data_IF_328860352117
#
_entry.id   IF_328860352117
#
_cell.length_a   1.000
_cell.length_b   1.000
_cell.length_c   1.000
_cell.angle_alpha   90.00
_cell.angle_beta   90.00
_cell.angle_gamma   90.00
#
_symmetry.space_group_name_H-M   'P 1'
#
loop_
_entity.id
_entity.type
_entity.pdbx_description
1 polymer ?
#
# COMPACT_ATOMS: atom_id res chain seq x y z
N UNK A 1 14.42 -46.69 9.77
CA UNK A 1 14.93 -45.65 8.79
C UNK A 1 13.30 -45.15 8.83
N UNK A 2 13.44 -43.89 8.76
CA UNK A 2 12.35 -42.91 8.37
C UNK A 2 11.67 -43.77 6.66
N UNK A 3 10.42 -42.82 6.11
CA UNK A 3 10.16 -42.60 4.99
C UNK A 3 11.03 -41.11 4.37
N UNK A 4 11.07 -41.19 3.27
CA UNK A 4 11.38 -39.97 2.90
C UNK A 4 10.11 -38.59 3.19
N UNK A 5 10.80 -38.02 3.67
CA UNK A 5 9.22 -36.50 4.35
C UNK A 5 8.84 -36.23 3.18
N UNK A 6 7.53 -35.82 3.12
CA UNK A 6 6.86 -34.87 2.72
C UNK A 6 7.19 -33.35 2.21
N UNK A 7 7.18 -33.09 1.06
CA UNK A 7 7.70 -31.90 0.54
C UNK A 7 6.35 -30.81 0.83
N UNK A 8 6.67 -29.81 1.39
CA UNK A 8 4.88 -28.74 1.41
C UNK A 8 4.99 -27.93 -0.03
N UNK A 9 4.10 -27.56 -0.46
CA UNK A 9 3.45 -26.98 -1.54
C UNK A 9 4.02 -25.77 -1.54
N UNK A 10 5.07 -25.26 -2.40
CA UNK A 10 5.92 -23.51 -1.91
C UNK A 10 7.12 -23.68 -0.81
N UNK A 11 7.38 -24.96 -0.63
CA UNK A 11 8.46 -25.08 0.47
C UNK A 11 9.22 -26.31 -0.08
N UNK A 12 10.28 -26.68 1.09
CA UNK A 12 11.38 -27.56 0.54
C UNK A 12 12.13 -27.84 2.23
N UNK A 13 12.39 -28.91 2.24
CA UNK A 13 13.54 -29.55 4.19
C UNK A 13 14.83 -29.58 3.34
N UNK A 14 15.55 -29.36 4.61
CA UNK A 14 17.32 -29.55 4.65
C UNK A 14 17.02 -30.96 5.64
N UNK A 15 18.03 -31.75 4.87
CA UNK A 15 18.31 -33.45 5.96
C UNK A 15 19.18 -33.92 5.43
N UNK A 16 20.27 -34.80 5.49
CA UNK A 16 21.39 -35.45 4.73
C UNK A 16 20.78 -36.98 4.91
N UNK A 17 20.09 -37.60 6.13
CA UNK A 17 19.65 -39.01 5.99
C UNK A 17 18.16 -39.07 6.73
N UNK A 18 17.79 -39.71 6.75
CA UNK A 18 16.20 -40.59 7.75
C UNK A 18 16.63 -41.72 8.47
N UNK A 19 17.58 -41.80 8.96
CA UNK A 19 17.35 -42.33 9.89
C UNK A 19 17.11 -42.31 11.33
N UNK A 20 16.74 -43.93 12.20
CA UNK A 20 15.98 -42.74 13.16
C UNK A 20 17.04 -41.94 14.02
N UNK A 21 16.91 -40.94 15.10
CA UNK A 21 17.13 -39.78 15.64
C UNK A 21 18.00 -39.06 14.91
N UNK A 22 17.68 -38.87 13.29
CA UNK A 22 17.98 -37.71 12.06
C UNK A 22 16.97 -36.81 12.31
N UNK A 23 17.14 -35.34 11.86
CA UNK A 23 16.07 -34.20 12.42
C UNK A 23 16.08 -33.71 10.64
N UNK A 24 15.32 -33.40 10.33
CA UNK A 24 15.16 -32.18 9.09
C UNK A 24 15.03 -31.01 9.55
N UNK A 25 15.00 -29.87 8.82
CA UNK A 25 14.28 -28.36 9.25
C UNK A 25 13.50 -28.25 7.43
N UNK A 26 11.93 -27.58 7.57
CA UNK A 26 11.27 -27.25 6.80
C UNK A 26 11.35 -24.99 6.30
N UNK A 27 11.21 -25.19 5.22
CA UNK A 27 11.23 -23.85 4.89
C UNK A 27 10.21 -23.67 3.74
N UNK A 28 9.92 -22.51 4.55
CA UNK A 28 9.08 -21.69 2.63
C UNK A 28 9.68 -21.06 1.54
N UNK A 29 9.43 -20.90 0.36
CA UNK A 29 9.31 -19.59 -0.60
C UNK A 29 9.63 -18.85 -0.51
N UNK A 30 10.03 -17.98 -0.98
CA UNK A 30 10.21 -16.21 -0.71
C UNK A 30 7.92 -15.80 -0.98
N UNK A 31 7.94 -15.38 -0.36
CA UNK A 31 6.17 -14.91 0.20
C UNK A 31 5.46 -16.27 0.60
N UNK A 32 6.19 -16.95 1.31
CA UNK A 32 5.44 -17.77 2.12
C UNK A 32 5.76 -17.87 3.56
N UNK A 33 4.97 -17.82 4.38
CA UNK A 33 5.18 -18.53 5.85
C UNK A 33 4.43 -19.82 6.15
N UNK A 34 6.20 -20.36 7.03
CA UNK A 34 5.42 -21.33 7.81
C UNK A 34 4.41 -21.45 8.90
N UNK A 35 3.91 -22.32 8.56
CA UNK A 35 2.63 -22.91 9.58
C UNK A 35 2.38 -24.64 9.89
N UNK A 36 3.30 -24.49 11.21
CA UNK A 36 3.02 -25.95 12.04
C UNK A 36 4.50 -25.99 12.18
N UNK A 37 4.82 -27.11 12.45
CA UNK A 37 6.17 -27.77 12.96
C UNK A 37 7.44 -27.71 11.90
N UNK A 38 8.19 -26.59 12.27
CA UNK A 38 9.63 -26.62 11.42
C UNK A 38 10.69 -27.51 11.17
N UNK A 39 10.62 -28.63 12.67
CA UNK A 39 11.60 -29.41 12.49
C UNK A 39 11.14 -30.38 13.03
N UNK A 40 11.59 -31.66 11.92
CA UNK A 40 10.83 -32.79 12.62
C UNK A 40 12.16 -33.85 12.93
N UNK A 41 12.00 -34.79 13.68
CA UNK A 41 12.81 -36.04 13.86
C UNK A 41 12.28 -37.40 13.89
N UNK A 42 13.12 -38.46 13.20
CA UNK A 42 12.55 -39.42 12.95
C UNK A 42 12.90 -39.82 14.20
N UNK A 43 11.67 -41.07 14.66
CA UNK A 43 11.80 -41.98 16.02
C UNK A 43 11.27 -43.26 15.49
N UNK A 44 11.82 -44.52 16.17
CA UNK A 44 11.34 -45.87 15.76
C UNK A 44 10.98 -46.08 14.13
N UNK A 45 11.01 -45.35 13.48
CA UNK A 45 10.81 -45.45 11.72
C UNK A 45 9.80 -44.34 11.35
N UNK A 46 9.28 -43.53 12.28
CA UNK A 46 8.28 -42.55 12.10
C UNK A 46 8.82 -41.07 11.94
N UNK A 47 8.32 -40.03 11.38
CA UNK A 47 8.31 -38.75 11.52
C UNK A 47 7.26 -38.17 12.91
N UNK A 48 8.16 -37.41 13.68
CA UNK A 48 7.61 -36.82 15.08
C UNK A 48 6.33 -36.15 15.14
N UNK A 49 6.04 -35.43 13.40
CA UNK A 49 5.25 -34.38 13.44
C UNK A 49 4.91 -34.63 11.73
N UNK A 50 3.43 -33.99 11.28
CA UNK A 50 2.92 -33.34 10.03
C UNK A 50 3.68 -32.60 9.21
N UNK A 51 4.20 -32.61 7.99
CA UNK A 51 4.93 -31.80 7.38
C UNK A 51 3.79 -30.07 7.42
N UNK A 52 4.52 -29.29 7.61
CA UNK A 52 4.29 -27.85 7.74
C UNK A 52 3.56 -27.06 6.90
N UNK A 53 2.85 -26.23 6.23
CA UNK A 53 2.39 -25.51 5.51
C UNK A 53 2.87 -24.40 4.95
N UNK A 54 2.57 -24.21 3.63
CA UNK A 54 3.39 -22.91 3.32
C UNK A 54 2.46 -21.63 3.50
N UNK A 55 1.91 -21.03 3.93
CA UNK A 55 0.81 -20.29 3.29
C UNK A 55 1.59 -18.85 2.88
N UNK A 56 0.95 -18.27 1.94
CA UNK A 56 1.51 -16.95 1.64
C UNK A 56 1.14 -15.31 2.04
N UNK A 57 2.11 -15.12 1.84
CA UNK A 57 2.35 -13.85 3.28
C UNK A 57 1.33 -12.65 2.64
N UNK A 58 0.22 -12.07 3.02
CA UNK A 58 -0.40 -11.46 2.74
C UNK A 58 0.44 -9.72 2.77
N UNK A 59 0.53 -9.59 1.99
CA UNK A 59 1.49 -8.03 1.96
C UNK A 59 0.10 -7.18 2.50
N UNK A 60 0.52 -6.43 3.29
CA UNK A 60 0.06 -5.60 3.69
C UNK A 60 0.42 -4.27 2.77
N UNK A 61 -0.90 -3.68 2.46
CA UNK A 61 -0.73 -2.43 1.28
C UNK A 61 0.78 -1.58 2.38
N UNK A 62 1.54 -1.68 1.02
CA UNK A 62 2.52 -0.78 1.86
C UNK A 62 2.14 0.61 2.09
N UNK A 63 2.65 0.92 3.43
CA UNK A 63 2.11 2.39 3.81
C UNK A 63 2.85 3.70 2.76
N UNK A 64 3.29 3.45 2.10
CA UNK A 64 4.25 4.39 1.20
C UNK A 64 3.13 4.42 -0.36
N UNK A 65 2.78 3.62 -0.57
CA UNK A 65 1.63 3.47 -1.93
C UNK A 65 0.15 4.00 -1.46
N UNK A 66 -0.22 3.54 -0.46
CA UNK A 66 -1.27 4.32 0.12
C UNK A 66 -1.84 5.48 0.37
N UNK A 67 -0.50 6.35 0.64
CA UNK A 67 0.21 8.05 1.09
C UNK A 67 0.27 8.43 -0.25
N UNK A 68 0.68 7.58 -1.32
CA UNK A 68 0.79 8.09 -2.75
C UNK A 68 -0.40 8.45 -3.42
N UNK A 69 -1.37 7.18 -3.51
CA UNK A 69 -2.16 7.22 -3.90
C UNK A 69 -3.50 8.47 -3.08
N UNK A 70 -3.73 8.68 -1.97
CA UNK A 70 -4.04 9.72 -1.19
C UNK A 70 -3.52 10.68 -1.70
N UNK A 71 -2.21 11.22 -1.66
CA UNK A 71 -2.08 12.47 -2.33
C UNK A 71 -2.11 12.62 -3.35
N UNK A 72 -2.24 11.81 -4.68
CA UNK A 72 -2.74 11.79 -6.01
C UNK A 72 -4.05 12.42 -5.97
N UNK A 73 -5.24 11.77 -5.05
CA UNK A 73 -6.40 12.27 -4.86
C UNK A 73 -6.47 13.66 -4.00
N UNK A 74 -5.94 13.90 -3.36
CA UNK A 74 -5.93 15.17 -3.00
C UNK A 74 -5.48 16.19 -4.04
N UNK A 75 -4.62 16.35 -4.88
CA UNK A 75 -4.14 17.08 -5.88
C UNK A 75 -5.35 17.05 -6.90
N UNK A 76 -6.38 15.64 -7.11
CA UNK A 76 -7.70 15.98 -7.55
C UNK A 76 -8.75 16.95 -7.52
N UNK A 77 -8.79 17.15 -6.43
CA UNK A 77 -9.60 18.00 -5.93
C UNK A 77 -9.49 19.46 -6.17
N UNK A 78 -8.12 19.41 -6.68
CA UNK A 78 -7.69 21.33 -6.68
C UNK A 78 -7.67 21.31 -8.40
N UNK A 79 -8.06 20.14 -9.20
CA UNK A 79 -8.24 20.26 -10.57
C UNK A 79 -9.34 21.02 -11.02
N UNK A 80 -10.39 20.98 -10.12
CA UNK A 80 -11.95 21.38 -10.78
C UNK A 80 -11.31 23.22 -10.51
N UNK A 81 -10.72 23.38 -9.00
CA UNK A 81 -10.37 24.90 -8.94
C UNK A 81 -10.09 25.28 -9.72
N UNK A 82 -8.65 25.02 -10.45
CA UNK A 82 -7.46 25.20 -11.52
C UNK A 82 -8.48 25.91 -12.31
N UNK A 83 -9.21 24.82 -12.56
CA UNK A 83 -9.97 25.18 -13.72
C UNK A 83 -11.13 26.20 -14.10
N UNK A 84 -11.56 26.31 -12.61
CA UNK A 84 -12.61 27.48 -12.84
C UNK A 84 -11.41 28.44 -12.67
N UNK A 85 -10.55 28.74 -12.06
CA UNK A 85 -9.56 29.86 -12.01
C UNK A 85 -9.00 30.22 -13.65
N UNK A 86 -8.37 29.13 -14.18
CA UNK A 86 -8.15 29.87 -15.72
C UNK A 86 -9.22 30.06 -16.62
N UNK A 87 -10.62 29.63 -16.13
CA UNK A 87 -11.52 30.68 -17.14
C UNK A 87 -12.17 31.44 -16.89
N UNK A 88 -11.76 31.43 -15.47
CA UNK A 88 -12.03 33.22 -14.97
C UNK A 88 -10.97 34.22 -15.32
N UNK A 89 -9.95 33.67 -15.29
CA UNK A 89 -8.73 34.52 -15.91
C UNK A 89 -8.56 34.76 -16.82
N UNK A 90 -9.11 33.81 -18.02
CA UNK A 90 -9.54 34.30 -19.58
C UNK A 90 -10.49 35.26 -19.80
N UNK A 91 -11.61 34.73 -18.98
CA UNK A 91 -12.59 35.68 -19.09
C UNK A 91 -12.29 37.12 -18.55
N UNK A 92 -11.65 37.69 -17.53
CA UNK A 92 -10.66 38.57 -17.48
C UNK A 92 -10.06 39.36 -18.51
N UNK A 93 -9.03 38.36 -19.22
CA UNK A 93 -8.43 38.76 -20.24
C UNK A 93 -9.15 39.39 -21.35
N UNK A 94 -10.08 38.43 -21.76
CA UNK A 94 -11.21 39.11 -22.86
C UNK A 94 -11.57 39.88 -22.91
N UNK A 95 -11.81 40.75 -21.36
CA UNK A 95 -12.71 41.79 -21.12
C UNK A 95 -12.19 42.85 -20.95
N UNK A 96 -10.70 42.59 -21.08
CA UNK A 96 -9.20 44.13 -20.89
C UNK A 96 -9.16 44.26 -18.98
N UNK A 97 -9.69 43.54 -18.80
CA UNK A 97 -9.45 43.39 -17.22
C UNK A 97 -8.33 42.96 -16.47
N UNK A 98 -7.59 43.12 -15.71
CA UNK A 98 -6.26 42.90 -14.70
C UNK A 98 -6.95 42.18 -13.49
N UNK A 99 -6.18 41.66 -12.60
CA UNK A 99 -6.63 41.46 -11.38
C UNK A 99 -6.49 42.68 -9.78
N UNK A 100 -5.61 43.67 -10.78
CA UNK A 100 -5.55 45.19 -10.13
C UNK A 100 -6.89 45.81 -10.10
N UNK A 101 -7.69 45.96 -11.73
CA UNK A 101 -8.50 46.57 -12.18
C UNK A 101 -9.44 45.65 -11.09
N UNK A 102 -9.59 44.55 -11.15
CA UNK A 102 -10.89 43.93 -10.43
C UNK A 102 -10.26 43.97 -9.21
N UNK A 103 -9.71 43.81 -8.22
CA UNK A 103 -9.54 44.30 -6.80
C UNK A 103 -9.85 45.97 -6.50
N UNK A 104 -9.51 46.69 -7.20
CA UNK A 104 -10.14 48.02 -7.65
C UNK A 104 -11.10 48.41 -7.25
N UNK A 105 -11.71 47.87 -8.17
CA UNK A 105 -13.49 48.01 -8.56
C UNK A 105 -14.20 47.17 -6.80
N UNK A 106 -13.80 45.86 -6.74
CA UNK A 106 -14.08 45.78 -5.46
C UNK A 106 -14.18 46.33 -4.47
N UNK A 107 -13.32 46.93 -3.92
CA UNK A 107 -12.92 47.64 -2.80
C UNK A 107 -13.66 49.41 -2.68
N UNK A 108 -14.14 49.46 -4.02
CA UNK A 108 -14.70 50.47 -4.18
C UNK A 108 -15.77 50.38 -4.00
N UNK A 109 -16.45 49.20 -4.59
CA UNK A 109 -17.63 48.51 -4.47
C UNK A 109 -18.20 48.17 -2.85
N UNK A 110 -17.00 47.81 -1.80
CA UNK A 110 -17.11 47.54 -0.32
C UNK A 110 -17.33 48.83 0.29
N UNK A 111 -16.53 49.72 -0.13
CA UNK A 111 -16.70 51.11 0.87
C UNK A 111 -18.19 51.65 0.23
N UNK A 112 -18.90 51.37 -1.03
CA UNK A 112 -19.69 52.22 -1.08
C UNK A 112 -20.98 50.96 -0.29
N UNK A 113 -20.63 49.92 -0.36
CA UNK A 113 -21.84 49.20 0.51
C UNK A 113 -21.61 49.46 2.16
N UNK A 114 -20.15 49.70 2.79
CA UNK A 114 -19.98 50.02 4.29
C UNK A 114 -20.96 51.17 4.53
N UNK A 115 -20.86 52.28 3.46
CA UNK A 115 -21.10 53.50 3.60
C UNK A 115 -22.64 53.58 3.48
N UNK A 116 -23.39 52.42 3.18
CA UNK A 116 -24.96 52.29 3.28
C UNK A 116 -25.43 51.63 4.54
N UNK A 117 -24.70 51.56 5.11
CA UNK A 117 -25.07 50.71 6.43
C UNK A 117 -24.46 51.20 7.74
N UNK A 118 -24.58 52.35 7.55
CA UNK A 118 -23.83 53.94 8.61
C UNK A 118 -25.02 54.87 8.26
#
# INVERSE_FOLDING_TARGET
DCGPPETPTHGYFEGRDFKSGSTITYYCEARYHLVGTQHQQCIDGEWTSAPPICELIQEAPKPAELALEKALLAFQESKELCKAIKKFTQRLKKSDLTMEKVKYFLERKKAKLKAKML
#
